data_IF_150373217849
#
_entry.id   IF_150373217849
#
_cell.length_a   1.000
_cell.length_b   1.000
_cell.length_c   1.000
_cell.angle_alpha   90.00
_cell.angle_beta   90.00
_cell.angle_gamma   90.00
#
_symmetry.space_group_name_H-M   'P 1'
#
loop_
_entity.id
_entity.type
_entity.pdbx_description
1 polymer ?
#
# COMPACT_ATOMS: atom_id res chain seq x y z
N UNK A 1 8.62 -11.48 -10.32
CA UNK A 1 7.74 -11.76 -8.81
C UNK A 1 6.47 -11.23 -8.58
N UNK A 2 5.89 -12.53 -9.01
CA UNK A 2 4.38 -12.40 -8.76
C UNK A 2 4.35 -12.66 -7.01
N UNK A 3 2.41 -11.60 -6.55
CA UNK A 3 2.18 -11.37 -5.04
C UNK A 3 0.68 -11.77 -5.81
N UNK A 4 0.00 -11.41 -4.47
CA UNK A 4 -1.34 -11.65 -4.06
C UNK A 4 -1.72 -10.22 -3.19
N UNK A 5 -2.78 -9.52 -3.51
CA UNK A 5 -3.61 -8.68 -2.54
C UNK A 5 -5.16 -8.93 -2.63
N UNK A 6 -5.44 -9.17 -1.68
CA UNK A 6 -7.00 -8.91 -1.21
C UNK A 6 -7.49 -7.54 -0.93
N UNK A 7 -8.21 -7.09 -1.64
CA UNK A 7 -9.01 -6.08 -1.05
C UNK A 7 -9.86 -5.94 -0.16
N UNK A 8 -9.90 -5.03 0.73
CA UNK A 8 -11.15 -5.46 2.08
C UNK A 8 -12.61 -4.53 1.46
N UNK A 9 -13.58 -5.52 2.10
CA UNK A 9 -15.00 -5.06 1.37
C UNK A 9 -15.52 -4.31 2.94
N UNK A 10 -15.85 -3.28 3.14
CA UNK A 10 -16.58 -2.22 4.48
C UNK A 10 -15.55 -2.88 5.25
N UNK A 11 -14.59 -2.60 5.16
CA UNK A 11 -13.47 -2.41 6.45
C UNK A 11 -13.45 -3.78 7.11
N UNK A 12 -13.87 -4.87 6.06
CA UNK A 12 -13.79 -6.55 6.77
C UNK A 12 -12.09 -6.96 6.09
N UNK A 13 -11.59 -7.47 6.98
CA UNK A 13 -10.20 -7.95 6.31
C UNK A 13 -10.45 -9.31 6.11
N UNK A 14 -10.82 -10.05 4.89
CA UNK A 14 -10.45 -11.64 5.30
C UNK A 14 -9.73 -12.54 5.77
N UNK A 15 -9.52 -12.92 6.79
CA UNK A 15 -7.94 -13.70 7.38
C UNK A 15 -7.62 -14.68 6.82
N UNK A 16 -8.89 -15.49 6.73
CA UNK A 16 -8.62 -16.70 5.94
C UNK A 16 -9.11 -16.88 4.18
N UNK A 17 -7.61 -16.23 3.26
CA UNK A 17 -7.90 -16.53 2.67
C UNK A 17 -7.03 -17.49 1.92
N UNK A 18 -7.73 -18.71 1.02
CA UNK A 18 -6.70 -19.82 0.45
C UNK A 18 -5.61 -19.50 -0.39
N UNK A 19 -4.86 -20.17 -0.16
CA UNK A 19 -3.73 -20.25 -0.85
C UNK A 19 -4.25 -20.15 -2.67
N UNK A 20 -3.51 -18.81 -3.36
CA UNK A 20 -3.49 -18.88 -4.89
C UNK A 20 -2.40 -19.08 -5.62
N UNK A 21 -2.47 -20.42 -6.21
CA UNK A 21 -1.28 -20.52 -7.18
C UNK A 21 -1.46 -20.31 -8.58
N UNK A 22 0.01 -19.55 -9.09
CA UNK A 22 -0.07 -19.52 -10.66
C UNK A 22 1.40 -20.55 -10.96
N UNK A 23 0.86 -21.21 -12.08
CA UNK A 23 1.64 -21.73 -12.50
C UNK A 23 2.70 -23.34 -11.73
N UNK A 24 1.44 -23.67 -10.55
CA UNK A 24 2.00 -23.97 -9.52
C UNK A 24 2.59 -23.87 -8.12
N UNK A 25 3.17 -22.52 -7.86
CA UNK A 25 3.67 -21.53 -7.54
C UNK A 25 2.58 -21.01 -6.59
N UNK A 26 2.54 -21.24 -5.04
CA UNK A 26 1.92 -20.72 -4.40
C UNK A 26 2.64 -18.69 -4.12
N UNK A 27 1.49 -18.19 -4.51
CA UNK A 27 1.83 -16.47 -4.66
C UNK A 27 1.74 -16.22 -2.86
N UNK A 28 3.13 -14.99 -2.50
CA UNK A 28 3.03 -14.72 -1.65
C UNK A 28 1.80 -13.19 -1.46
N UNK A 29 1.30 -13.73 -0.07
CA UNK A 29 0.19 -12.63 -0.16
C UNK A 29 0.44 -11.03 0.80
N UNK A 30 0.61 -10.41 -0.21
CA UNK A 30 1.15 -8.65 0.41
C UNK A 30 0.13 -7.73 0.69
N UNK A 31 0.32 -6.83 1.63
CA UNK A 31 -0.45 -5.91 2.14
C UNK A 31 -0.45 -4.16 1.88
N UNK A 32 1.36 -4.35 0.95
CA UNK A 32 1.63 -3.12 0.54
C UNK A 32 2.30 -3.59 -0.70
N UNK A 33 2.04 -2.88 -1.76
CA UNK A 33 2.59 -2.80 -3.34
C UNK A 33 2.64 -2.10 -4.07
N UNK A 34 3.71 -1.68 -4.51
CA UNK A 34 4.14 -0.71 -5.57
C UNK A 34 3.12 -0.62 -7.17
N UNK A 35 2.42 -0.20 -7.37
CA UNK A 35 1.74 -0.59 -8.63
C UNK A 35 2.11 1.08 -9.66
N UNK A 36 2.17 0.74 -10.74
CA UNK A 36 2.17 1.77 -11.48
C UNK A 36 2.49 3.48 -10.97
N UNK A 37 3.65 3.51 -10.28
CA UNK A 37 3.84 4.12 -8.84
C UNK A 37 2.85 4.98 -7.95
N UNK A 38 1.88 4.44 -7.95
CA UNK A 38 1.11 4.27 -6.92
C UNK A 38 1.28 2.63 -5.77
N UNK A 39 0.84 3.75 -4.40
CA UNK A 39 1.04 2.52 -3.49
C UNK A 39 -0.48 1.58 -2.90
N UNK A 40 -0.72 0.55 -3.35
CA UNK A 40 -1.92 0.10 -3.05
C UNK A 40 -1.94 -0.52 -1.58
N UNK A 41 -2.83 -0.45 -1.11
CA UNK A 41 -3.22 -0.81 0.24
C UNK A 41 -4.61 -1.84 0.24
N UNK A 42 -4.70 -2.80 0.90
CA UNK A 42 -6.15 -3.19 1.22
C UNK A 42 -7.41 -2.61 1.55
N UNK A 43 -7.23 -1.40 1.74
CA UNK A 43 -8.48 -0.02 2.25
C UNK A 43 -8.43 0.30 1.02
N UNK A 44 -8.24 0.20 -0.27
CA UNK A 44 -8.07 1.05 -1.39
C UNK A 44 -7.80 2.91 -0.67
N UNK A 45 -6.90 3.09 0.08
CA UNK A 45 -7.08 4.40 0.33
C UNK A 45 -5.92 4.63 -0.12
N UNK A 46 -5.38 6.30 -0.45
CA UNK A 46 -4.17 6.78 -0.91
C UNK A 46 -3.44 7.53 0.37
N UNK A 47 -3.83 7.43 1.48
CA UNK A 47 -4.02 7.96 3.07
C UNK A 47 -1.95 7.89 2.72
N UNK A 48 -1.37 6.87 2.91
CA UNK A 48 0.16 6.75 3.02
C UNK A 48 0.82 7.51 1.75
N UNK A 49 0.27 7.68 0.52
CA UNK A 49 0.92 8.90 -0.63
C UNK A 49 0.78 10.53 0.10
N UNK A 50 -0.69 10.63 0.27
CA UNK A 50 -0.92 11.87 1.09
C UNK A 50 -0.46 12.14 2.15
N UNK A 51 0.25 11.15 3.12
CA UNK A 51 0.95 11.64 4.45
C UNK A 51 2.36 11.45 4.09
N UNK A 52 3.28 11.11 3.00
CA UNK A 52 4.54 10.67 2.48
C UNK A 52 4.34 12.45 1.73
N UNK A 53 3.41 13.11 1.23
CA UNK A 53 3.71 14.36 0.33
C UNK A 53 3.81 15.49 1.62
N UNK A 54 2.25 15.32 2.37
CA UNK A 54 2.67 16.44 3.53
C UNK A 54 4.14 16.39 4.40
N UNK A 55 4.23 15.56 4.52
CA UNK A 55 5.84 15.38 4.99
C UNK A 55 6.94 16.13 4.30
N UNK A 56 6.63 15.71 3.47
CA UNK A 56 7.95 16.58 2.38
C UNK A 56 7.76 18.23 2.39
N UNK A 57 6.27 18.60 1.83
CA UNK A 57 6.01 19.59 2.30
C UNK A 57 6.40 20.37 3.40
N UNK A 58 6.38 19.75 4.70
CA UNK A 58 6.31 20.18 6.00
C UNK A 58 7.85 19.94 6.56
N UNK A 59 8.41 19.43 5.73
CA UNK A 59 9.99 19.38 5.29
C UNK A 59 10.58 20.45 5.36
N UNK A 60 9.97 20.78 3.84
CA UNK A 60 10.74 22.14 3.17
C UNK A 60 10.27 23.38 4.03
N UNK A 61 8.88 23.35 4.41
CA UNK A 61 8.68 24.50 4.80
C UNK A 61 9.81 24.73 6.54
N UNK A 62 9.97 24.22 6.58
CA UNK A 62 10.81 24.06 8.44
C UNK A 62 11.87 24.70 7.69
N UNK A 63 12.42 24.12 7.15
CA UNK A 63 13.48 24.73 6.35
C UNK A 63 13.93 26.51 6.29
N UNK A 64 12.78 26.64 5.59
CA UNK A 64 12.34 27.82 4.98
C UNK A 64 12.26 28.60 6.45
N UNK A 65 11.29 28.67 7.71
CA UNK A 65 11.04 29.35 8.58
C UNK A 65 12.17 29.34 9.58
N UNK A 66 13.27 28.19 9.55
CA UNK A 66 14.48 28.33 10.39
C UNK A 66 16.20 29.24 9.60
N UNK A 67 15.50 29.78 8.53
CA UNK A 67 16.56 30.70 7.94
C UNK A 67 15.92 32.30 8.18
#
# INVERSE_FOLDING_TARGET
KSVVMVFEAMGKTQKKVPPIFLNGNALERVYQYKYLGHMLTPDLKDDTDIERERRAVSVRANMLARR
#
